data_IF_624750444240
#
_entry.id   IF_624750444240
#
_cell.length_a   1.000
_cell.length_b   1.000
_cell.length_c   1.000
_cell.angle_alpha   90.00
_cell.angle_beta   90.00
_cell.angle_gamma   90.00
#
_symmetry.space_group_name_H-M   'P 1'
#
loop_
_entity.id
_entity.type
_entity.pdbx_description
1 polymer ?
#
# COMPACT_ATOMS: atom_id res chain seq x y z
N UNK A 1 -8.14 3.49 17.44
CA UNK A 1 -9.35 3.50 16.78
C UNK A 1 -9.21 3.04 15.21
N UNK A 2 -7.61 3.40 14.97
CA UNK A 2 -7.74 2.87 13.22
C UNK A 2 -7.32 1.29 13.28
N UNK A 3 -7.27 0.52 14.12
CA UNK A 3 -6.67 -0.54 14.42
C UNK A 3 -7.97 -1.68 14.06
N UNK A 4 -9.31 -1.09 13.87
CA UNK A 4 -10.58 -2.25 14.17
C UNK A 4 -11.06 -2.20 12.78
N UNK A 5 -11.79 -3.18 12.31
CA UNK A 5 -12.68 -3.46 11.25
C UNK A 5 -12.56 -2.42 10.32
N UNK A 6 -13.28 -1.09 10.41
CA UNK A 6 -13.24 -0.17 9.70
C UNK A 6 -12.35 1.02 9.30
N UNK A 7 -11.73 0.67 10.10
CA UNK A 7 -9.86 1.40 9.91
C UNK A 7 -9.23 1.02 8.73
N UNK A 8 -9.49 -0.17 8.51
CA UNK A 8 -8.30 -1.71 7.39
C UNK A 8 -8.82 -0.90 5.95
N UNK A 9 -10.26 -0.42 5.75
CA UNK A 9 -10.96 -0.54 4.54
C UNK A 9 -10.44 1.29 3.94
N UNK A 10 -9.54 1.75 4.66
CA UNK A 10 -9.32 3.43 4.40
C UNK A 10 -8.18 3.18 3.33
N UNK A 11 -7.56 1.87 2.68
CA UNK A 11 -6.32 1.86 1.61
C UNK A 11 -6.53 2.31 0.41
N UNK A 12 -8.01 2.29 0.25
CA UNK A 12 -8.32 2.73 -1.22
C UNK A 12 -8.25 4.64 -1.03
N UNK A 13 -8.24 4.95 0.31
CA UNK A 13 -8.76 6.33 -0.22
C UNK A 13 -7.69 7.20 -0.71
N UNK A 14 -6.09 7.06 -0.29
CA UNK A 14 -4.68 7.63 -0.91
C UNK A 14 -4.87 7.06 -2.13
N UNK A 15 -5.01 6.72 -3.02
CA UNK A 15 -5.14 6.32 -4.39
C UNK A 15 -6.03 7.13 -4.54
N UNK A 16 -7.47 7.17 -4.67
CA UNK A 16 -8.46 7.83 -4.89
C UNK A 16 -8.05 9.62 -4.86
N UNK A 17 -7.93 10.38 -3.56
CA UNK A 17 -7.32 11.34 -3.60
C UNK A 17 -5.85 11.94 -4.44
N UNK A 18 -4.74 10.89 -4.36
CA UNK A 18 -3.69 10.92 -5.45
C UNK A 18 -4.46 11.13 -6.94
N UNK A 19 -4.91 10.69 -7.17
CA UNK A 19 -5.56 10.44 -8.94
C UNK A 19 -6.26 11.49 -8.95
N UNK A 20 -7.18 12.26 -7.74
CA UNK A 20 -7.99 13.70 -7.87
C UNK A 20 -6.85 14.66 -8.17
N UNK A 21 -5.65 14.67 -7.50
CA UNK A 21 -4.66 15.73 -7.78
C UNK A 21 -4.14 15.42 -8.98
N UNK A 22 -4.57 14.50 -10.38
CA UNK A 22 -4.25 14.94 -11.28
C UNK A 22 -4.75 15.46 -12.37
N UNK A 23 -6.20 15.51 -11.72
CA UNK A 23 -7.54 15.63 -12.30
C UNK A 23 -7.80 16.89 -12.69
N UNK A 24 -6.98 18.00 -11.20
CA UNK A 24 -7.59 19.07 -11.25
C UNK A 24 -5.92 19.93 -11.44
N UNK A 25 -6.46 21.09 -12.24
CA UNK A 25 -5.63 22.02 -12.65
C UNK A 25 -4.74 23.29 -11.74
N UNK A 26 -5.33 23.48 -10.96
CA UNK A 26 -4.78 24.77 -9.80
C UNK A 26 -3.81 23.96 -8.77
N UNK A 27 -2.47 24.79 -8.97
CA UNK A 27 -1.08 23.99 -8.15
C UNK A 27 -1.76 23.60 -6.92
N UNK A 28 -2.47 24.56 -6.22
CA UNK A 28 -2.76 24.92 -4.92
C UNK A 28 -3.82 23.55 -4.07
N UNK A 29 -4.39 23.55 -5.02
CA UNK A 29 -5.45 22.17 -5.02
C UNK A 29 -4.86 21.01 -5.03
N UNK A 30 -4.56 20.88 -6.24
CA UNK A 30 -3.38 19.72 -6.59
C UNK A 30 -2.25 19.39 -5.26
N UNK A 31 -1.93 20.24 -4.47
CA UNK A 31 -0.82 19.99 -3.07
C UNK A 31 -1.58 19.55 -2.29
N UNK A 32 -2.64 20.14 -1.46
CA UNK A 32 -3.84 19.87 -1.10
C UNK A 32 -4.20 18.53 -0.97
N UNK A 33 -4.78 17.90 -2.29
CA UNK A 33 -4.84 16.60 -2.29
C UNK A 33 -3.82 15.70 -2.05
N UNK A 34 -2.63 15.88 -2.35
CA UNK A 34 -1.80 15.00 -2.29
C UNK A 34 -1.29 14.90 -0.66
N UNK A 35 -0.91 16.19 0.00
CA UNK A 35 -0.86 15.85 1.26
C UNK A 35 -2.32 15.07 1.99
N UNK A 36 -3.40 15.33 1.92
CA UNK A 36 -4.38 14.81 2.09
C UNK A 36 -4.39 12.78 1.70
N UNK A 37 -4.03 12.38 0.91
CA UNK A 37 -3.78 11.71 0.43
C UNK A 37 -2.56 10.98 1.26
N UNK A 38 -1.22 11.73 1.57
CA UNK A 38 -0.59 11.33 2.53
C UNK A 38 -0.83 11.17 4.45
N UNK A 39 -2.04 11.33 4.28
CA UNK A 39 -2.69 11.31 5.52
C UNK A 39 -3.57 9.90 5.83
N UNK A 40 -3.40 9.28 4.90
CA UNK A 40 -3.82 7.86 5.03
C UNK A 40 -2.68 7.01 4.79
N UNK A 41 -1.38 7.04 4.51
CA UNK A 41 -0.04 6.24 4.84
C UNK A 41 -0.32 5.90 6.35
N UNK A 42 0.41 4.49 6.28
CA UNK A 42 0.48 3.82 7.23
C UNK A 42 1.86 3.37 8.15
N UNK A 43 2.81 4.45 8.22
CA UNK A 43 4.37 4.40 9.01
C UNK A 43 4.64 2.75 9.06
N UNK A 44 3.69 2.22 9.74
CA UNK A 44 4.38 1.06 10.16
C UNK A 44 4.09 -0.07 9.35
N UNK A 45 3.41 0.18 8.25
CA UNK A 45 3.43 -0.85 7.14
C UNK A 45 4.59 -0.28 6.48
N UNK A 46 4.43 1.23 5.90
CA UNK A 46 5.16 1.27 5.13
C UNK A 46 6.71 1.70 5.32
N UNK A 47 6.90 1.35 6.57
CA UNK A 47 8.74 1.90 6.73
C UNK A 47 9.69 0.36 6.59
N UNK A 48 8.69 -0.70 7.00
CA UNK A 48 9.72 -1.98 6.79
C UNK A 48 9.78 -2.33 5.37
N UNK A 49 8.39 -1.82 4.59
CA UNK A 49 8.75 -2.21 3.10
C UNK A 49 9.66 -1.60 2.34
N UNK A 50 9.16 0.11 2.31
CA UNK A 50 10.81 0.48 2.09
C UNK A 50 12.02 0.17 2.20
N UNK A 51 12.30 -0.50 3.38
CA UNK A 51 13.63 -1.10 3.59
C UNK A 51 13.73 -2.10 3.42
N UNK A 52 13.34 -3.13 2.50
CA UNK A 52 13.00 -4.11 1.92
C UNK A 52 12.96 -5.28 3.39
N UNK A 53 12.55 -5.15 4.57
CA UNK A 53 12.08 -6.13 5.80
C UNK A 53 10.85 -6.78 5.80
N UNK A 54 10.48 -7.61 5.72
CA UNK A 54 9.28 -8.75 5.69
C UNK A 54 8.67 -8.28 7.16
N UNK A 55 7.86 -7.64 6.91
CA UNK A 55 6.84 -7.71 7.97
C UNK A 55 5.57 -7.57 7.68
N UNK A 56 4.87 -8.30 6.56
CA UNK A 56 3.52 -8.43 5.78
C UNK A 56 3.26 -9.43 6.56
N UNK A 57 3.98 -10.53 7.17
CA UNK A 57 2.99 -12.19 7.82
C UNK A 57 1.84 -11.75 8.45
N UNK A 58 1.09 -12.23 8.34
CA UNK A 58 0.29 -12.29 9.42
C UNK A 58 -0.97 -10.88 8.95
N UNK A 59 -0.46 -9.64 8.36
CA UNK A 59 -1.42 -8.97 7.95
C UNK A 59 -2.37 -8.56 6.96
N UNK A 60 -3.59 -8.89 7.11
CA UNK A 60 -4.68 -8.36 6.52
C UNK A 60 -4.56 -8.59 4.82
N UNK A 61 -4.49 -9.23 4.13
CA UNK A 61 -4.40 -9.14 2.35
C UNK A 61 -5.57 -7.75 2.18
N UNK A 62 -6.50 -8.18 1.80
CA UNK A 62 -7.45 -7.58 1.16
C UNK A 62 -7.21 -5.71 2.08
N UNK A 63 -7.18 -5.72 2.88
CA UNK A 63 -7.09 -3.98 3.60
C UNK A 63 -5.77 -3.74 3.23
N UNK A 64 -4.74 -4.47 2.61
CA UNK A 64 -3.18 -3.92 2.36
C UNK A 64 -3.11 -3.47 1.19
N UNK A 65 -3.34 -4.52 0.56
CA UNK A 65 -3.56 -4.49 -1.57
C UNK A 65 -3.45 -3.21 -1.68
N UNK A 66 -4.80 -2.48 -1.02
CA UNK A 66 -5.13 -1.45 -1.66
C UNK A 66 -3.99 -0.17 -1.09
N UNK A 67 -3.56 -0.41 -0.25
CA UNK A 67 -2.32 0.55 0.14
C UNK A 67 -1.29 0.55 -0.67
N UNK A 68 -0.81 -0.47 -1.10
CA UNK A 68 0.02 -0.72 -2.18
C UNK A 68 0.01 -0.04 -3.54
N UNK A 69 -1.04 -0.11 -3.91
CA UNK A 69 -1.83 0.44 -4.75
C UNK A 69 -1.97 2.26 -5.15
N UNK A 70 -2.04 2.47 -3.47
CA UNK A 70 -2.42 4.17 -3.08
C UNK A 70 -0.92 4.24 -2.95
N UNK A 71 0.13 3.88 -2.76
CA UNK A 71 1.71 4.19 -2.66
C UNK A 71 2.09 4.09 -4.09
N UNK A 72 2.34 2.99 -4.79
CA UNK A 72 2.51 2.84 -6.35
C UNK A 72 1.97 4.75 -7.06
N UNK A 73 0.24 4.77 -7.24
CA UNK A 73 0.09 5.99 -7.29
C UNK A 73 0.18 7.25 -6.91
N UNK A 74 1.32 7.63 -5.05
CA UNK A 74 1.61 8.74 -5.31
C UNK A 74 2.80 8.87 -5.62
N UNK A 75 3.70 7.79 -5.30
CA UNK A 75 5.13 7.74 -6.49
C UNK A 75 4.82 8.61 -8.06
N UNK A 76 3.70 7.76 -8.35
CA UNK A 76 3.37 8.54 -10.25
C UNK A 76 2.84 10.41 -10.29
N UNK A 77 2.50 10.75 -9.35
CA UNK A 77 1.86 11.90 -8.46
C UNK A 77 3.06 12.72 -8.22
N UNK A 78 3.84 12.50 -7.40
CA UNK A 78 4.92 13.31 -6.69
C UNK A 78 6.35 12.85 -7.18
N UNK A 79 6.70 11.80 -7.64
CA UNK A 79 7.75 11.56 -7.94
C UNK A 79 9.02 11.23 -6.51
N UNK A 80 7.96 10.82 -5.15
CA UNK A 80 8.46 10.72 -4.34
C UNK A 80 9.15 8.81 -4.56
N UNK A 81 10.40 8.56 -4.11
CA UNK A 81 10.90 7.51 -4.32
C UNK A 81 10.50 6.80 -2.79
N UNK A 82 10.42 6.85 -2.38
CA UNK A 82 9.70 6.38 -0.81
C UNK A 82 8.77 5.68 -0.92
N UNK A 83 7.77 5.66 -2.02
CA UNK A 83 6.17 5.11 -2.35
C UNK A 83 6.86 4.07 -3.43
N UNK A 84 7.79 4.34 -4.22
CA UNK A 84 8.29 3.48 -5.10
C UNK A 84 8.91 2.50 -4.70
N UNK A 85 9.83 2.20 -3.51
CA UNK A 85 10.76 0.95 -3.12
C UNK A 85 9.10 0.45 -1.66
N UNK A 86 8.21 0.85 -1.28
CA UNK A 86 7.38 0.50 -0.61
C UNK A 86 6.30 -0.94 -1.64
N UNK A 87 6.37 -0.22 -2.72
CA UNK A 87 5.50 -0.96 -3.84
C UNK A 87 6.47 -1.54 -4.43
N UNK A 88 7.49 -1.52 -4.77
CA UNK A 88 8.14 -2.33 -5.42
C UNK A 88 8.83 -3.59 -5.05
N UNK A 89 9.66 -3.05 -3.51
CA UNK A 89 9.73 -4.38 -2.64
C UNK A 89 8.53 -5.02 -1.76
N UNK A 90 7.58 -4.64 -1.74
CA UNK A 90 6.39 -5.39 -1.54
C UNK A 90 5.51 -6.69 -2.63
N UNK A 91 5.71 -5.88 -3.81
CA UNK A 91 5.79 -6.89 -4.95
C UNK A 91 7.02 -8.08 -4.76
N UNK A 92 8.41 -8.09 -4.49
CA UNK A 92 9.10 -8.54 -4.81
C UNK A 92 9.22 -9.83 -3.42
N UNK A 93 8.31 -9.06 -2.47
CA UNK A 93 8.03 -9.99 -1.54
C UNK A 93 6.38 -11.23 -1.42
N UNK A 94 5.78 -10.53 -2.16
CA UNK A 94 5.00 -11.29 -2.45
C UNK A 94 5.25 -12.35 -3.29
N UNK A 95 5.94 -11.94 -5.12
CA UNK A 95 6.05 -12.80 -5.58
C UNK A 95 7.03 -14.54 -4.94
N UNK A 96 8.15 -13.33 -4.62
CA UNK A 96 9.10 -14.94 -4.03
C UNK A 96 8.57 -15.61 -2.65
N UNK A 97 7.76 -15.09 -1.93
CA UNK A 97 7.68 -15.95 -0.65
C UNK A 97 5.81 -15.64 -0.21
N UNK A 98 5.23 -15.17 -1.04
CA UNK A 98 3.71 -15.32 -0.41
C UNK A 98 2.56 -15.86 -1.53
N UNK A 99 3.17 -15.48 -3.16
CA UNK A 99 2.41 -16.12 -3.96
C UNK A 99 1.83 -17.83 -4.07
N UNK A 100 0.62 -18.37 -3.85
CA UNK A 100 0.42 -19.58 -3.97
C UNK A 100 0.27 -20.30 -6.21
N UNK A 101 0.53 -21.00 -6.25
CA UNK A 101 0.68 -21.47 -7.58
C UNK A 101 -0.62 -21.16 -8.27
N UNK A 102 -1.55 -20.51 -7.64
CA UNK A 102 -2.84 -20.00 -8.43
C UNK A 102 -2.80 -18.20 -8.63
N UNK A 103 -1.46 -17.54 -8.16
CA UNK A 103 -1.73 -16.26 -7.91
C UNK A 103 -2.27 -15.82 -7.33
N UNK A 104 -3.13 -16.17 -5.79
CA UNK A 104 -3.64 -15.99 -4.72
C UNK A 104 -2.22 -15.51 -3.79
N UNK A 105 -2.85 -14.66 -2.76
CA UNK A 105 -1.51 -14.26 -1.80
C UNK A 105 -2.12 -14.51 -0.27
N UNK A 106 -3.66 -14.58 -0.55
CA UNK A 106 -4.61 -14.78 1.43
C UNK A 106 -4.73 -16.03 1.33
N UNK A 107 -4.43 -16.32 2.91
CA UNK A 107 -4.80 -17.78 3.21
C UNK A 107 -5.42 -17.17 4.51
N UNK A 108 -6.86 -17.86 4.66
CA UNK A 108 -7.58 -16.54 5.98
C UNK A 108 -7.67 -15.34 6.22
N UNK A 109 -7.48 -14.41 4.86
CA UNK A 109 -7.49 -13.31 4.34
C UNK A 109 -6.16 -12.41 5.18
N UNK A 110 -5.15 -13.29 5.37
CA UNK A 110 -3.86 -13.01 5.73
C UNK A 110 -2.98 -13.42 4.82
N UNK A 111 -1.87 -12.62 4.62
CA UNK A 111 -0.78 -12.59 4.05
C UNK A 111 0.13 -14.23 4.98
N UNK A 112 -0.24 -15.02 4.10
CA UNK A 112 0.35 -16.39 5.11
C UNK A 112 1.93 -17.43 3.88
N UNK A 113 2.96 -17.72 3.98
CA UNK A 113 3.77 -18.22 3.65
C UNK A 113 2.45 -19.59 3.28
N UNK A 114 2.78 -20.12 2.04
CA UNK A 114 2.25 -21.30 1.40
C UNK A 114 2.53 -22.46 2.08
N UNK A 115 3.79 -22.73 2.20
CA UNK A 115 4.38 -23.47 3.09
C UNK A 115 5.46 -23.02 3.45
N UNK A 116 5.71 -24.16 4.66
CA UNK A 116 7.34 -23.93 5.44
C UNK A 116 8.40 -24.52 4.85
N UNK A 117 9.40 -24.09 4.37
CA UNK A 117 10.58 -24.56 3.59
C UNK A 117 10.95 -24.98 4.82
#
# INVERSE_FOLDING_TARGET
>A
MWNMYIAGEVGGMGESLARLSEMVSAPEEKARLIEASNCFDSPAFYEPLSKNIDDIRNRHANQHIPMIIGALRSYLSNNDTFYYHVSHNFWNLIQGRYRYSTGGVGNGEMFRQPIPK
#
